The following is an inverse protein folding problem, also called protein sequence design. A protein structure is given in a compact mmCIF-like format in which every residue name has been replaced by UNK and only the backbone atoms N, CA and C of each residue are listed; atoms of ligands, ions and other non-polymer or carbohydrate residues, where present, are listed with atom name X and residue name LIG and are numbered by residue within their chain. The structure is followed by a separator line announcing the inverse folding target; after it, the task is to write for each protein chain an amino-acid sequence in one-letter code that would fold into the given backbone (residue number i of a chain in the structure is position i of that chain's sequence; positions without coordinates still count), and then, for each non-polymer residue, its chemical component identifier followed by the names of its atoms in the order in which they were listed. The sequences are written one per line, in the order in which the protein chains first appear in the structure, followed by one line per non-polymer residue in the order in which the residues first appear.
data_IF_818253258780
#
_entry.id   IF_818253258780
#
_cell.length_a   1.000
_cell.length_b   1.000
_cell.length_c   1.000
_cell.angle_alpha   90.00
_cell.angle_beta   90.00
_cell.angle_gamma   90.00
#
_symmetry.space_group_name_H-M   'P 1'
#
loop_
_entity.id
_entity.type
_entity.pdbx_description
1 polymer ?
#
# COMPACT_ATOMS: atom_id res chain seq x y z
N UNK A 1 18.38 10.66 -22.32
CA UNK A 1 16.84 11.80 -22.24
C UNK A 1 16.91 12.46 -21.15
N UNK A 2 16.95 13.64 -21.76
CA UNK A 2 16.96 14.89 -21.17
C UNK A 2 15.66 16.02 -20.73
N UNK A 3 15.03 15.93 -19.91
CA UNK A 3 14.01 16.64 -19.42
C UNK A 3 14.34 18.23 -19.24
N UNK A 4 13.78 19.01 -19.74
CA UNK A 4 14.26 20.27 -20.04
C UNK A 4 12.80 20.68 -19.82
N UNK A 5 12.84 21.79 -18.77
CA UNK A 5 11.48 22.51 -18.69
C UNK A 5 11.27 23.51 -19.54
N UNK A 6 10.13 23.78 -19.83
CA UNK A 6 9.85 24.70 -20.98
C UNK A 6 8.94 26.11 -20.38
N UNK A 7 8.41 26.10 -19.98
CA UNK A 7 7.26 26.92 -19.42
C UNK A 7 6.72 26.61 -17.89
N UNK A 8 6.73 28.06 -17.27
CA UNK A 8 6.30 27.78 -15.84
C UNK A 8 5.67 28.84 -15.69
N UNK A 9 3.76 28.45 -15.08
CA UNK A 9 2.91 29.66 -14.82
C UNK A 9 2.77 29.74 -13.59
N UNK A 10 2.69 30.76 -13.38
CA UNK A 10 2.57 30.96 -11.69
C UNK A 10 1.37 31.43 -11.39
N UNK A 11 0.44 31.63 -11.97
CA UNK A 11 -0.82 32.51 -11.81
C UNK A 11 -1.91 31.15 -11.72
N UNK A 12 -2.68 31.22 -10.65
CA UNK A 12 -3.67 29.91 -10.56
C UNK A 12 -5.01 30.91 -10.47
N UNK A 13 -6.13 29.97 -11.33
CA UNK A 13 -7.16 30.75 -11.38
C UNK A 13 -8.22 30.09 -9.96
N UNK A 14 -7.35 30.27 -8.69
CA UNK A 14 -8.11 30.18 -7.51
C UNK A 14 -7.02 30.08 -6.42
N UNK A 15 -7.38 30.31 -5.16
CA UNK A 15 -6.43 30.77 -4.24
C UNK A 15 -5.74 29.17 -4.18
N UNK A 16 -4.32 29.15 -3.45
CA UNK A 16 -3.89 28.43 -2.73
C UNK A 16 -3.99 27.39 -1.45
N UNK A 17 -4.29 25.95 -1.21
CA UNK A 17 -4.36 25.63 -0.02
C UNK A 17 -3.81 26.31 0.96
N UNK A 18 -4.67 26.49 1.93
CA UNK A 18 -3.89 27.37 3.61
C UNK A 18 -3.10 26.29 3.97
N UNK A 19 -1.86 26.77 4.76
CA UNK A 19 -1.29 25.67 5.58
C UNK A 19 -1.78 25.02 6.68
N UNK A 20 -2.70 24.98 6.84
CA UNK A 20 -3.89 24.23 7.78
C UNK A 20 -4.45 23.45 6.92
N UNK A 21 -4.39 23.56 5.91
CA UNK A 21 -5.36 22.21 5.27
C UNK A 21 -4.87 21.48 4.49
N UNK A 22 -3.41 21.65 4.44
CA UNK A 22 -2.20 20.77 4.08
C UNK A 22 -1.68 19.15 4.41
N UNK A 23 -2.63 19.04 5.64
CA UNK A 23 -2.74 17.93 6.41
C UNK A 23 -4.54 16.95 5.42
N UNK A 24 -4.99 17.29 5.02
CA UNK A 24 -5.56 17.13 4.55
C UNK A 24 -5.61 16.55 2.45
N UNK A 25 -4.22 16.81 1.90
CA UNK A 25 -3.52 16.72 1.40
C UNK A 25 -2.24 15.55 1.18
N UNK A 26 -3.08 14.26 0.67
CA UNK A 26 -1.98 13.05 0.32
C UNK A 26 -0.87 13.44 0.06
N UNK A 27 -0.54 14.01 -1.10
CA UNK A 27 0.83 14.94 -1.10
C UNK A 27 1.70 15.05 -0.35
N UNK A 28 1.37 15.69 0.49
CA UNK A 28 1.98 16.50 1.52
C UNK A 28 2.07 15.45 2.86
N UNK A 29 1.30 14.50 3.30
CA UNK A 29 1.29 13.10 4.21
C UNK A 29 2.50 12.30 3.98
N UNK A 30 3.08 12.32 4.89
CA UNK A 30 4.09 11.60 5.34
C UNK A 30 4.02 10.91 6.51
N UNK A 31 4.40 9.69 6.89
CA UNK A 31 4.86 9.31 7.82
C UNK A 31 6.27 8.86 8.09
N UNK A 32 6.90 9.46 9.33
CA UNK A 32 8.22 8.72 9.46
C UNK A 32 8.83 7.64 9.94
N UNK A 33 10.14 6.78 9.81
CA UNK A 33 10.47 5.93 10.04
C UNK A 33 10.66 5.66 11.94
N UNK A 34 10.42 6.81 12.33
CA UNK A 34 10.88 6.67 14.01
C UNK A 34 9.26 6.68 14.42
N UNK A 35 8.23 7.16 13.79
CA UNK A 35 7.20 7.12 14.55
C UNK A 35 6.57 5.30 14.24
N UNK A 36 6.76 5.05 13.07
CA UNK A 36 6.81 3.30 12.95
C UNK A 36 7.35 2.66 13.57
N UNK A 37 8.65 3.06 14.31
CA UNK A 37 9.45 2.17 15.15
C UNK A 37 9.02 2.10 16.77
N UNK A 38 8.93 3.58 16.75
CA UNK A 38 7.44 3.65 17.81
C UNK A 38 6.40 3.21 18.39
N UNK A 39 5.64 3.12 17.36
CA UNK A 39 4.06 2.47 17.44
C UNK A 39 4.34 0.74 17.12
N UNK A 40 5.40 0.08 16.85
CA UNK A 40 5.87 -0.99 16.94
C UNK A 40 6.21 -1.66 18.24
N UNK A 41 6.82 -0.50 18.87
CA UNK A 41 7.46 -0.80 20.46
C UNK A 41 6.16 -0.67 20.94
N UNK A 42 5.35 0.29 20.82
CA UNK A 42 4.20 0.33 22.14
C UNK A 42 3.23 -0.74 21.27
N UNK A 43 3.24 -1.33 20.51
CA UNK A 43 1.93 -2.18 20.22
C UNK A 43 2.41 -3.93 20.92
N UNK A 44 4.03 -4.08 21.24
CA UNK A 44 4.23 -5.06 21.85
C UNK A 44 4.01 -5.48 23.48
N UNK A 45 3.14 -3.87 23.79
CA UNK A 45 3.29 -3.63 25.24
C UNK A 45 1.47 -3.61 25.16
N UNK A 46 0.77 -3.94 24.24
CA UNK A 46 -0.32 -4.09 24.28
C UNK A 46 -0.90 -2.90 23.63
N UNK A 47 -0.66 -1.35 23.64
CA UNK A 47 -0.83 -0.02 23.13
C UNK A 47 -1.52 -0.26 21.61
N UNK A 48 -3.28 0.41 21.35
CA UNK A 48 -3.86 0.17 20.29
C UNK A 48 -3.04 1.76 19.17
N UNK A 49 -2.68 1.85 17.94
CA UNK A 49 -2.50 2.36 17.67
C UNK A 49 -3.04 3.88 17.51
N UNK A 50 -4.20 3.62 17.88
CA UNK A 50 -5.25 4.83 18.26
C UNK A 50 -4.25 5.86 19.63
N UNK A 51 -4.25 5.21 20.60
CA UNK A 51 -3.48 5.76 21.44
C UNK A 51 -1.94 6.25 21.05
N UNK A 52 -1.25 5.76 20.47
CA UNK A 52 -0.07 6.08 19.49
C UNK A 52 -0.66 7.37 18.76
N UNK A 53 -1.83 7.46 18.29
CA UNK A 53 -1.75 8.75 17.04
C UNK A 53 -1.90 9.80 18.22
N UNK A 54 -2.68 9.58 19.93
CA UNK A 54 -3.22 10.60 20.72
C UNK A 54 -2.00 11.25 21.25
N UNK A 55 -1.24 10.30 21.29
CA UNK A 55 0.88 10.83 21.28
C UNK A 55 1.17 11.15 20.23
N UNK A 56 1.47 11.23 19.71
CA UNK A 56 1.96 12.04 18.63
C UNK A 56 1.44 13.17 18.15
N UNK A 57 -0.10 13.46 18.19
CA UNK A 57 -0.55 14.71 18.30
C UNK A 57 -0.37 15.58 19.51
N UNK A 58 -0.09 14.74 20.74
CA UNK A 58 0.14 15.85 21.68
C UNK A 58 1.41 16.24 21.74
N UNK A 59 2.49 15.40 21.52
CA UNK A 59 4.20 15.72 21.16
C UNK A 59 3.86 16.87 19.65
N UNK A 60 3.55 16.85 18.94
CA UNK A 60 2.87 17.67 17.74
C UNK A 60 2.68 18.91 18.20
N UNK A 61 1.93 18.92 18.87
CA UNK A 61 1.17 20.48 19.79
C UNK A 61 -0.09 20.46 19.01
N UNK A 62 -0.84 19.25 18.33
CA UNK A 62 -2.08 19.05 17.47
C UNK A 62 -2.00 18.65 16.08
N UNK A 63 -3.02 18.30 16.03
CA UNK A 63 -2.91 17.23 14.85
C UNK A 63 -2.84 17.90 13.42
N UNK A 64 -2.60 19.01 13.55
CA UNK A 64 -2.29 19.80 12.00
C UNK A 64 -0.56 19.92 11.82
N UNK A 65 0.38 19.62 13.24
CA UNK A 65 1.50 19.70 13.22
C UNK A 65 2.03 18.16 12.89
N UNK A 66 1.18 17.17 13.28
CA UNK A 66 1.67 15.67 12.87
C UNK A 66 1.94 15.34 11.62
N UNK A 67 1.34 15.99 10.60
CA UNK A 67 1.80 15.69 9.21
C UNK A 67 1.10 14.44 8.63
N UNK A 68 0.54 13.72 8.84
CA UNK A 68 -0.75 12.39 8.39
C UNK A 68 -1.46 12.13 9.35
N UNK A 69 -2.47 11.15 8.91
CA UNK A 69 -3.74 10.85 9.57
C UNK A 69 -3.06 9.35 10.30
N UNK A 70 -4.25 8.97 10.85
CA UNK A 70 -4.04 7.82 11.40
C UNK A 70 -4.06 6.82 10.56
N UNK A 71 -4.65 6.36 9.34
CA UNK A 71 -4.87 5.76 8.39
C UNK A 71 -3.55 5.59 7.94
N UNK A 72 -2.96 6.79 7.44
CA UNK A 72 -1.72 6.75 7.03
C UNK A 72 -0.30 6.10 8.06
N UNK A 73 -0.92 6.02 9.32
CA UNK A 73 -0.09 5.61 10.03
C UNK A 73 -0.19 4.26 9.70
N UNK A 74 -1.38 3.79 9.89
CA UNK A 74 -2.09 1.92 10.31
C UNK A 74 -1.20 1.31 8.64
N UNK A 75 -1.37 2.36 7.32
CA UNK A 75 -0.91 1.70 5.90
C UNK A 75 0.44 1.47 5.87
N UNK A 76 1.08 2.53 6.62
CA UNK A 76 2.82 2.12 7.09
C UNK A 76 2.75 1.26 7.42
N UNK A 77 2.77 0.89 8.71
CA UNK A 77 2.32 -0.28 9.69
C UNK A 77 1.92 -1.60 8.82
N UNK A 78 1.15 -1.92 8.48
CA UNK A 78 0.67 -2.66 7.23
C UNK A 78 1.54 -2.77 6.35
N UNK A 79 1.85 -1.92 5.75
CA UNK A 79 3.19 -2.07 4.58
C UNK A 79 4.25 -2.46 5.64
N UNK A 80 5.18 -2.12 6.38
CA UNK A 80 6.44 -2.77 6.81
C UNK A 80 5.98 -4.18 7.37
N UNK A 81 5.08 -4.47 7.84
CA UNK A 81 4.47 -5.78 8.40
C UNK A 81 4.37 -6.85 7.13
N UNK A 82 4.32 -6.43 5.95
CA UNK A 82 4.49 -7.14 4.00
C UNK A 82 5.79 -7.36 3.74
N UNK A 83 6.83 -6.56 4.65
CA UNK A 83 7.89 -6.71 4.19
C UNK A 83 9.11 -7.76 5.07
N UNK A 84 9.98 -7.85 4.44
CA UNK A 84 11.28 -8.55 5.31
C UNK A 84 12.07 -7.61 5.50
N UNK A 85 12.87 -7.67 6.77
CA UNK A 85 14.15 -7.14 7.17
C UNK A 85 15.13 -6.32 5.65
N UNK A 86 14.99 -6.86 4.78
CA UNK A 86 15.87 -6.40 3.31
C UNK A 86 14.64 -5.48 2.25
N UNK A 87 13.32 -5.46 3.17
CA UNK A 87 12.64 -4.49 2.55
C UNK A 87 11.57 -4.96 1.40
N UNK A 88 12.25 -6.19 1.21
CA UNK A 88 11.66 -7.53 0.39
C UNK A 88 9.89 -7.69 0.30
N UNK A 89 8.95 -7.17 -0.31
CA UNK A 89 7.71 -6.89 -0.30
C UNK A 89 7.02 -9.09 -0.50
N UNK A 90 6.51 -9.33 0.75
CA UNK A 90 5.87 -10.38 1.05
C UNK A 90 4.54 -10.15 0.11
N UNK A 91 3.87 -11.16 -0.82
CA UNK A 91 2.51 -11.25 -1.37
C UNK A 91 2.41 -12.82 -0.77
N UNK A 92 0.91 -13.03 -0.70
CA UNK A 92 0.12 -13.82 0.01
C UNK A 92 -0.95 -13.61 -1.20
N UNK A 93 -1.21 -15.26 -1.70
CA UNK A 93 -2.54 -15.26 -3.04
C UNK A 93 -3.52 -16.32 -1.77
N UNK A 94 -4.45 -15.24 -1.69
CA UNK A 94 -5.77 -15.60 -0.49
C UNK A 94 -6.57 -15.90 -1.43
N UNK A 95 -7.76 -17.01 -1.23
CA UNK A 95 -8.74 -17.12 -2.10
C UNK A 95 -9.71 -17.86 -1.37
N UNK A 96 -10.75 -18.55 -2.39
CA UNK A 96 -12.01 -19.30 -1.36
C UNK A 96 -12.11 -20.32 -1.84
N UNK A 97 -11.97 -21.76 -0.81
CA UNK A 97 -12.11 -23.77 -1.51
C UNK A 97 -13.96 -23.56 -2.19
N UNK A 98 -13.89 -24.88 -2.58
CA UNK A 98 -15.48 -25.06 -2.82
C UNK A 98 -16.19 -25.54 -1.74
N UNK A 99 -16.00 -25.24 -0.03
CA UNK A 99 -16.08 -25.43 0.69
C UNK A 99 -16.11 -24.13 1.46
N UNK A 100 -16.64 -22.47 0.52
CA UNK A 100 -16.63 -21.80 1.11
C UNK A 100 -15.18 -20.79 1.85
N UNK A 101 -14.46 -21.86 2.11
CA UNK A 101 -13.29 -21.49 3.34
C UNK A 101 -11.95 -20.67 2.79
N UNK A 102 -11.65 -19.37 3.63
CA UNK A 102 -10.39 -18.77 2.99
C UNK A 102 -9.48 -18.95 3.15
N UNK A 103 -8.24 -19.66 2.27
CA UNK A 103 -7.63 -20.51 1.90
C UNK A 103 -6.20 -19.82 1.73
N UNK A 104 -5.14 -20.21 2.17
CA UNK A 104 -4.05 -19.61 1.42
C UNK A 104 -3.59 -20.44 0.31
N UNK A 105 -3.41 -20.14 -1.05
CA UNK A 105 -3.19 -20.99 -2.24
C UNK A 105 -1.43 -20.72 -1.91
N UNK A 106 -0.90 -19.77 -1.67
CA UNK A 106 0.74 -19.55 -1.63
C UNK A 106 0.88 -18.33 -1.29
N UNK A 107 2.12 -17.93 -1.17
CA UNK A 107 3.12 -16.80 -1.14
C UNK A 107 3.92 -16.55 -2.09
N UNK A 108 4.57 -15.25 -2.04
CA UNK A 108 5.92 -15.41 -3.05
C UNK A 108 7.04 -14.11 -2.14
N UNK A 109 8.09 -14.01 -2.00
CA UNK A 109 8.82 -13.16 -0.96
C UNK A 109 9.34 -12.25 -2.64
N UNK A 110 8.97 -11.18 -3.23
CA UNK A 110 9.35 -10.78 -4.24
C UNK A 110 10.87 -9.64 -4.01
N UNK A 111 11.36 -9.23 -5.37
CA UNK A 111 12.34 -8.33 -5.17
C UNK A 111 12.02 -7.29 -5.07
N UNK A 112 10.74 -6.80 -5.85
CA UNK A 112 10.13 -5.63 -6.04
C UNK A 112 9.06 -5.66 -6.48
N UNK A 113 8.27 -4.35 -6.57
CA UNK A 113 7.04 -4.18 -6.67
C UNK A 113 6.83 -3.63 -8.20
N UNK A 114 7.47 -4.31 -9.26
CA UNK A 114 7.62 -4.43 -10.71
C UNK A 114 6.75 -5.16 -11.28
N UNK A 115 6.11 -4.59 -12.65
CA UNK A 115 4.72 -5.53 -13.36
C UNK A 115 5.72 -6.74 -13.50
N UNK A 116 7.17 -6.67 -13.89
CA UNK A 116 8.08 -8.20 -14.31
C UNK A 116 7.68 -9.26 -12.89
N UNK A 117 8.07 -8.61 -12.01
CA UNK A 117 7.96 -9.54 -10.74
C UNK A 117 6.90 -9.99 -10.69
N UNK A 118 5.62 -9.28 -10.27
CA UNK A 118 4.26 -9.56 -10.18
C UNK A 118 4.24 -10.56 -11.41
N UNK A 119 4.61 -10.43 -12.84
CA UNK A 119 4.07 -11.33 -13.70
C UNK A 119 4.58 -12.67 -13.56
N UNK A 120 5.76 -13.06 -13.43
CA UNK A 120 6.62 -14.04 -12.96
C UNK A 120 5.71 -14.77 -11.46
N UNK A 121 5.58 -14.17 -10.65
CA UNK A 121 4.38 -14.59 -9.31
C UNK A 121 3.13 -15.03 -9.84
N UNK A 122 2.31 -14.08 -10.44
CA UNK A 122 1.33 -14.42 -11.24
C UNK A 122 1.37 -16.27 -11.96
N UNK A 123 2.11 -16.04 -12.94
CA UNK A 123 2.40 -17.53 -13.68
C UNK A 123 2.63 -18.16 -12.63
N UNK A 124 3.44 -18.04 -11.97
CA UNK A 124 3.95 -19.26 -11.56
C UNK A 124 2.65 -20.08 -10.33
N UNK A 125 2.06 -18.59 -10.32
CA UNK A 125 0.33 -19.22 -9.66
C UNK A 125 -0.11 -20.07 -10.61
N UNK A 126 -0.17 -19.73 -11.90
CA UNK A 126 -1.34 -20.42 -12.80
C UNK A 126 -0.14 -21.36 -13.57
N UNK A 127 1.10 -21.77 -13.38
CA UNK A 127 1.31 -22.52 -13.67
C UNK A 127 1.05 -23.60 -12.11
N UNK A 128 1.15 -24.20 -11.02
CA UNK A 128 0.77 -24.46 -9.76
C UNK A 128 -0.51 -24.97 -9.77
N UNK A 129 -1.34 -23.93 -10.23
CA UNK A 129 -3.24 -24.39 -10.90
C UNK A 129 -3.27 -25.14 -12.05
N UNK A 130 -2.26 -25.94 -12.76
CA UNK A 130 -2.46 -26.14 -13.87
C UNK A 130 -2.98 -25.42 -14.87
N UNK A 131 -2.59 -23.94 -15.32
CA UNK A 131 -3.05 -22.88 -16.04
C UNK A 131 -4.60 -22.42 -16.09
N UNK A 132 -5.09 -22.86 -14.49
CA UNK A 132 -6.71 -22.47 -14.12
C UNK A 132 -6.68 -21.20 -13.76
N UNK A 133 -7.27 -20.01 -14.63
CA UNK A 133 -7.87 -18.92 -13.89
C UNK A 133 -8.10 -18.19 -13.18
N UNK A 134 -8.30 -17.72 -12.23
CA UNK A 134 -9.27 -17.14 -11.19
C UNK A 134 -10.95 -16.85 -12.07
N UNK A 135 -11.85 -16.53 -11.39
CA UNK A 135 -13.07 -15.94 -12.18
C UNK A 135 -13.07 -14.30 -11.58
N UNK A 136 -12.39 -14.45 -10.70
CA UNK A 136 -12.36 -13.01 -10.02
C UNK A 136 -11.10 -12.81 -9.06
N UNK A 137 -10.64 -11.81 -9.43
CA UNK A 137 -8.91 -11.27 -8.06
C UNK A 137 -9.27 -10.40 -7.73
N UNK A 138 -8.83 -10.07 -6.78
CA UNK A 138 -9.06 -8.83 -5.43
C UNK A 138 -7.56 -8.15 -5.46
N UNK A 139 -7.23 -6.83 -5.72
CA UNK A 139 -6.10 -6.59 -5.21
C UNK A 139 -6.30 -5.23 -4.56
N UNK A 140 -5.55 -4.00 -4.23
CA UNK A 140 -5.04 -3.16 -3.33
C UNK A 140 -5.49 -2.05 -3.99
N UNK A 141 -4.96 -1.86 -5.60
CA UNK A 141 -5.02 -1.25 -6.53
C UNK A 141 -3.41 -0.51 -7.14
N UNK A 142 -2.62 -1.42 -6.72
CA UNK A 142 -1.38 -1.28 -6.88
C UNK A 142 -1.13 -1.45 -8.94
N UNK A 143 -0.61 -0.37 -9.48
CA UNK A 143 -0.75 -0.47 -11.12
C UNK A 143 0.46 -1.16 -11.79
N UNK A 144 1.03 -1.68 -11.22
CA UNK A 144 2.34 -2.79 -11.80
C UNK A 144 1.29 -4.33 -11.54
N UNK A 145 0.87 -4.63 -10.60
CA UNK A 145 0.40 -5.62 -10.39
C UNK A 145 -1.21 -5.54 -11.22
N UNK A 146 -2.02 -4.40 -11.29
CA UNK A 146 -3.19 -4.35 -12.39
C UNK A 146 -2.77 -4.53 -13.90
N UNK A 147 -1.49 -4.12 -14.01
CA UNK A 147 -1.02 -4.58 -15.63
C UNK A 147 -0.99 -5.76 -15.62
N UNK A 148 0.36 -6.67 -15.04
CA UNK A 148 0.36 -7.97 -14.80
C UNK A 148 -0.64 -8.77 -14.83
N UNK A 149 -2.30 -8.73 -14.18
CA UNK A 149 -3.62 -9.02 -14.22
C UNK A 149 -4.00 -9.30 -15.11
N UNK A 150 -3.83 -7.95 -15.95
CA UNK A 150 -4.61 -7.62 -17.32
C UNK A 150 -4.18 -8.40 -18.12
N UNK A 151 -2.84 -8.66 -18.30
CA UNK A 151 -1.66 -9.21 -19.11
C UNK A 151 -2.00 -10.83 -19.29
N UNK A 152 -2.51 -11.35 -18.09
CA UNK A 152 -1.95 -12.62 -17.82
C UNK A 152 -3.61 -13.46 -17.63
N UNK A 153 -4.05 -12.46 -17.30
CA UNK A 153 -5.72 -12.90 -16.78
C UNK A 153 -6.87 -12.08 -17.72
N UNK A 154 -6.93 -11.48 -18.51
CA UNK A 154 -8.03 -10.90 -19.32
C UNK A 154 -9.43 -11.11 -18.65
N UNK A 155 -9.77 -12.17 -18.78
CA UNK A 155 -10.95 -12.96 -18.45
C UNK A 155 -11.67 -12.51 -17.18
N UNK A 156 -10.17 -12.49 -16.53
CA UNK A 156 -10.42 -12.49 -14.33
C UNK A 156 -11.65 -11.10 -14.16
N UNK A 157 -12.71 -10.92 -13.61
CA UNK A 157 -13.25 -10.16 -13.10
C UNK A 157 -12.18 -9.54 -11.88
N UNK A 158 -11.41 -8.14 -12.12
CA UNK A 158 -11.10 -7.46 -10.78
C UNK A 158 -11.72 -6.59 -9.90
N UNK A 159 -11.50 -6.47 -8.91
CA UNK A 159 -12.02 -5.77 -7.88
C UNK A 159 -11.18 -5.01 -7.17
N UNK A 160 -11.35 -3.70 -6.89
CA UNK A 160 -10.32 -3.54 -5.42
C UNK A 160 -10.80 -4.01 -4.06
N UNK A 161 -9.88 -4.17 -3.21
CA UNK A 161 -9.91 -3.75 -1.73
C UNK A 161 -10.24 -2.71 -1.18
N UNK A 162 -11.64 -2.58 -0.40
CA UNK A 162 -12.16 -1.52 0.15
C UNK A 162 -11.39 -1.17 1.52
#
# INVERSE_FOLDING_TARGET
MMWVVREFVIEHTHNLSPPNHIQFLRSHRSVKDSEIAQLQSWQIVGVKTAQVMDHLVDQSGGYSNVGHTKKDLQNSLDSVRRTNVYRRPLVMLVGINHHHSTVIFGFGLLGDETMDTYTWLLQTFLVAKHGKKPKSVVTDGDKAMHKAIKTLMPESVRRLCC
#
